data_IF_830784630373
#
_entry.id   IF_830784630373
#
_cell.length_a   1.000
_cell.length_b   1.000
_cell.length_c   1.000
_cell.angle_alpha   90.00
_cell.angle_beta   90.00
_cell.angle_gamma   90.00
#
_symmetry.space_group_name_H-M   'P 1'
#
loop_
_entity.id
_entity.type
_entity.pdbx_description
1 polymer ?
#
# COMPACT_ATOMS: atom_id res chain seq x y z
N UNK A 1 3.52 -18.95 -70.51
CA UNK A 1 2.59 -18.66 -69.50
C UNK A 1 3.20 -18.62 -68.24
N UNK A 2 2.76 -17.31 -67.80
CA UNK A 2 2.93 -16.62 -66.26
C UNK A 2 3.98 -15.64 -66.60
N UNK A 3 3.45 -14.36 -66.07
CA UNK A 3 3.92 -12.76 -66.33
C UNK A 3 4.09 -12.52 -64.99
N UNK A 4 5.12 -11.54 -65.34
CA UNK A 4 5.62 -10.21 -63.97
C UNK A 4 5.85 -8.69 -65.16
N UNK A 5 4.92 -7.80 -64.34
CA UNK A 5 4.64 -7.19 -64.62
C UNK A 5 4.34 -6.51 -63.21
N UNK A 6 5.25 -5.28 -62.93
CA UNK A 6 5.62 -4.12 -62.14
C UNK A 6 4.40 -3.18 -61.87
N UNK A 7 3.82 -2.68 -60.79
CA UNK A 7 2.81 -1.83 -61.00
C UNK A 7 2.75 -1.14 -58.78
N UNK A 8 3.81 -0.36 -58.99
CA UNK A 8 3.27 1.07 -57.99
C UNK A 8 2.25 1.28 -56.94
N UNK A 9 2.60 1.03 -55.73
CA UNK A 9 2.34 1.01 -54.75
C UNK A 9 1.79 2.59 -54.55
N UNK A 10 0.54 3.13 -55.00
CA UNK A 10 -0.53 4.37 -54.57
C UNK A 10 -0.94 4.25 -53.51
N UNK A 11 -0.96 5.44 -52.14
CA UNK A 11 -1.14 6.09 -51.20
C UNK A 11 -2.88 5.44 -50.87
N UNK A 12 -2.96 4.30 -49.71
CA UNK A 12 -4.09 4.42 -49.34
C UNK A 12 -4.50 5.30 -47.61
N UNK A 13 -4.97 6.41 -47.38
CA UNK A 13 -5.44 7.05 -46.23
C UNK A 13 -5.47 5.80 -45.35
N UNK A 14 -5.37 5.20 -44.20
CA UNK A 14 -5.65 4.67 -43.85
C UNK A 14 -6.00 6.10 -42.23
N UNK A 15 -7.40 6.20 -42.39
CA UNK A 15 -7.76 6.97 -41.08
C UNK A 15 -7.86 6.32 -39.94
N UNK A 16 -6.45 5.84 -39.25
CA UNK A 16 -6.69 5.09 -38.03
C UNK A 16 -7.38 6.59 -37.07
N UNK A 17 -8.60 6.33 -36.90
CA UNK A 17 -9.64 6.22 -35.73
C UNK A 17 -8.41 5.80 -34.40
N UNK A 18 -7.57 6.59 -33.73
CA UNK A 18 -6.95 6.75 -32.79
C UNK A 18 -7.82 6.99 -31.79
N UNK A 19 -8.69 5.29 -31.37
CA UNK A 19 -9.31 5.32 -30.06
C UNK A 19 -7.72 6.16 -29.06
N UNK A 20 -8.50 7.32 -28.53
CA UNK A 20 -7.79 8.06 -27.60
C UNK A 20 -7.33 6.86 -26.53
N UNK A 21 -6.72 6.74 -26.14
CA UNK A 21 -6.52 6.41 -24.59
C UNK A 21 -7.51 6.32 -23.45
N UNK A 22 -8.30 5.85 -22.98
CA UNK A 22 -9.35 5.53 -22.22
C UNK A 22 -8.70 5.85 -20.89
N UNK A 23 -8.13 6.83 -20.54
CA UNK A 23 -7.49 7.38 -19.54
C UNK A 23 -9.01 6.94 -18.30
N UNK A 24 -8.41 6.15 -17.36
CA UNK A 24 -9.28 5.85 -16.00
C UNK A 24 -9.97 6.98 -15.78
N UNK A 25 -11.47 7.10 -15.18
CA UNK A 25 -11.88 7.82 -15.16
C UNK A 25 -11.81 8.54 -14.13
N UNK A 26 -11.13 10.08 -14.09
CA UNK A 26 -10.75 11.05 -12.84
C UNK A 26 -12.08 10.46 -11.68
N UNK A 27 -11.88 10.05 -10.70
CA UNK A 27 -12.66 10.03 -9.26
C UNK A 27 -13.63 10.94 -9.29
N UNK A 28 -14.91 11.24 -8.94
CA UNK A 28 -15.71 12.58 -9.26
C UNK A 28 -15.58 12.61 -7.81
N UNK A 29 -16.00 14.24 -8.09
CA UNK A 29 -15.96 14.87 -6.65
C UNK A 29 -16.44 14.90 -5.89
N UNK A 30 -18.14 13.68 -6.01
CA UNK A 30 -18.51 13.51 -4.75
C UNK A 30 -18.04 12.12 -4.09
N UNK A 31 -17.20 11.22 -4.93
CA UNK A 31 -16.55 9.94 -4.33
C UNK A 31 -15.31 10.85 -3.12
N UNK A 32 -14.59 11.95 -3.52
CA UNK A 32 -14.05 12.32 -2.64
C UNK A 32 -14.46 13.01 -1.47
N UNK A 33 -15.69 13.22 -2.09
CA UNK A 33 -16.00 14.09 -0.81
C UNK A 33 -16.84 12.96 0.37
N UNK A 34 -17.55 12.30 -0.27
CA UNK A 34 -17.65 11.05 0.65
C UNK A 34 -16.04 10.31 1.26
N UNK A 35 -15.45 10.15 0.93
CA UNK A 35 -14.16 8.70 1.03
C UNK A 35 -13.69 9.53 2.11
N UNK A 36 -13.18 11.04 1.53
CA UNK A 36 -11.77 11.59 2.49
C UNK A 36 -12.16 11.88 3.93
N UNK A 37 -13.14 12.33 3.94
CA UNK A 37 -13.73 12.45 5.84
C UNK A 37 -13.93 11.09 6.75
N UNK A 38 -13.69 9.94 6.16
CA UNK A 38 -13.85 8.72 6.45
C UNK A 38 -12.38 7.71 6.68
N UNK A 39 -11.38 8.35 6.24
CA UNK A 39 -10.07 8.17 6.23
C UNK A 39 -9.41 8.90 7.40
N UNK A 40 -8.22 8.47 7.51
CA UNK A 40 -7.16 8.75 8.56
C UNK A 40 -7.27 10.12 8.92
N UNK A 41 -7.29 10.47 10.39
CA UNK A 41 -7.38 12.03 10.42
C UNK A 41 -6.02 12.72 10.88
N UNK A 42 -6.15 14.14 11.09
CA UNK A 42 -4.86 14.58 11.94
C UNK A 42 -5.38 14.49 13.55
N UNK A 43 -5.80 13.98 14.45
CA UNK A 43 -6.89 13.52 15.87
C UNK A 43 -5.47 12.47 15.64
N UNK A 44 -6.12 11.34 15.08
CA UNK A 44 -5.18 10.12 14.64
C UNK A 44 -3.60 10.35 14.76
N UNK A 45 -3.31 10.53 13.93
CA UNK A 45 -2.14 10.54 13.77
C UNK A 45 -1.03 11.39 15.19
N UNK A 46 -2.12 12.44 15.37
CA UNK A 46 -1.56 13.17 16.83
C UNK A 46 -1.68 11.89 17.83
N UNK A 47 -2.22 11.30 17.80
CA UNK A 47 -2.31 10.13 18.96
C UNK A 47 -1.25 8.60 18.60
N UNK A 48 -0.63 9.17 17.50
CA UNK A 48 -0.08 7.82 16.58
C UNK A 48 1.52 8.31 17.22
N UNK A 49 1.37 9.60 17.48
CA UNK A 49 2.63 10.20 17.70
C UNK A 49 3.06 11.28 16.89
N UNK A 50 2.23 11.08 15.47
CA UNK A 50 2.75 11.93 14.36
C UNK A 50 2.84 13.55 14.83
N UNK A 51 3.82 13.95 15.07
CA UNK A 51 4.12 15.51 15.90
C UNK A 51 4.62 16.87 15.47
N UNK A 52 4.40 17.71 15.53
CA UNK A 52 5.11 19.57 14.99
C UNK A 52 3.83 19.35 13.60
N UNK A 53 4.64 20.25 12.48
CA UNK A 53 4.50 20.42 11.30
C UNK A 53 4.49 18.91 10.65
N UNK A 54 3.46 19.19 9.75
CA UNK A 54 2.85 17.76 9.06
C UNK A 54 2.74 17.91 7.70
N UNK A 55 2.95 17.34 6.79
CA UNK A 55 2.06 17.04 5.10
C UNK A 55 0.99 16.40 5.55
N UNK A 56 0.00 16.50 4.62
CA UNK A 56 -1.26 15.30 4.71
C UNK A 56 -1.39 15.27 3.41
N UNK A 57 -1.41 14.14 2.97
CA UNK A 57 -1.67 13.61 1.15
C UNK A 57 -2.89 12.71 0.85
N UNK A 58 -3.64 13.38 -0.11
CA UNK A 58 -4.58 12.58 0.01
C UNK A 58 -4.55 12.28 -1.74
N UNK A 59 -4.89 10.74 -2.32
CA UNK A 59 -4.84 10.37 -3.80
C UNK A 59 -5.89 9.39 -3.84
N UNK A 60 -6.52 9.35 -5.15
CA UNK A 60 -7.40 8.22 -5.65
C UNK A 60 -6.77 8.02 -7.41
N UNK A 61 -6.16 6.61 -6.90
CA UNK A 61 -5.75 6.04 -8.37
C UNK A 61 -6.59 5.19 -9.22
N UNK A 62 -6.75 5.27 -10.00
CA UNK A 62 -7.22 4.20 -11.23
C UNK A 62 -6.78 3.30 -12.14
N UNK A 63 -6.47 2.45 -12.09
CA UNK A 63 -6.02 1.59 -12.89
C UNK A 63 -6.83 0.70 -14.04
N UNK A 64 -7.01 0.96 -15.32
CA UNK A 64 -8.12 -0.25 -16.18
C UNK A 64 -7.37 -1.18 -16.65
N UNK A 65 -6.16 -1.39 -16.67
CA UNK A 65 -5.53 -2.96 -16.50
C UNK A 65 -5.15 -3.28 -15.24
N UNK A 66 -5.63 -2.58 -14.04
CA UNK A 66 -4.94 -3.27 -12.74
C UNK A 66 -3.56 -3.12 -12.26
N UNK A 67 -2.68 -2.39 -12.33
CA UNK A 67 -2.65 -2.43 -10.72
C UNK A 67 -2.04 -0.84 -10.36
N UNK A 68 -3.26 0.17 -9.74
CA UNK A 68 -2.84 0.18 -8.34
C UNK A 68 -1.92 -0.60 -7.62
N UNK A 69 -0.72 0.38 -7.06
CA UNK A 69 0.47 -0.69 -6.28
C UNK A 69 -0.47 -1.74 -5.07
N UNK A 70 0.28 -2.98 -5.51
CA UNK A 70 -0.02 -3.66 -4.72
C UNK A 70 0.23 -3.73 -3.01
N UNK A 71 -0.67 -3.76 -2.56
CA UNK A 71 -0.33 -3.73 -1.04
C UNK A 71 0.70 -4.16 -0.53
N UNK A 72 1.98 -3.80 0.08
CA UNK A 72 3.06 -3.32 0.61
C UNK A 72 3.15 -4.09 1.70
N UNK A 73 3.89 -5.32 2.30
CA UNK A 73 3.95 -5.75 2.76
C UNK A 73 5.32 -6.19 3.67
N UNK A 74 6.31 -6.54 3.01
CA UNK A 74 7.67 -6.74 3.58
C UNK A 74 8.83 -6.86 2.14
N UNK A 75 9.63 -5.66 2.26
CA UNK A 75 10.00 -5.16 1.22
C UNK A 75 11.25 -5.82 1.31
N UNK A 76 11.72 -6.53 2.12
CA UNK A 76 13.16 -6.79 1.81
C UNK A 76 13.76 -7.78 1.45
N UNK A 77 13.69 -8.72 0.39
CA UNK A 77 14.10 -9.31 -0.77
C UNK A 77 13.83 -9.38 -2.13
N UNK A 78 12.94 -8.48 -2.64
CA UNK A 78 12.50 -8.63 -4.11
C UNK A 78 11.82 -9.35 -4.47
N UNK A 79 11.88 -10.74 -3.89
CA UNK A 79 11.19 -12.00 -3.74
C UNK A 79 9.73 -12.07 -3.47
N UNK A 80 9.78 -11.53 -2.34
CA UNK A 80 8.67 -11.40 -1.18
C UNK A 80 7.54 -10.11 -1.84
N UNK A 81 7.62 -8.98 -2.53
CA UNK A 81 6.95 -8.23 -2.95
C UNK A 81 5.75 -9.23 -3.99
N UNK A 82 4.45 -8.51 -2.61
CA UNK A 82 3.38 -9.10 -2.73
C UNK A 82 2.85 -8.20 -4.21
N UNK A 83 3.16 -9.05 -5.24
CA UNK A 83 2.78 -8.41 -6.63
C UNK A 83 1.02 -9.26 -6.14
N UNK A 84 -0.19 -8.57 -6.23
CA UNK A 84 -0.85 -8.39 -5.59
C UNK A 84 -1.49 -8.11 -7.47
N UNK A 85 -2.99 -9.01 -8.06
CA UNK A 85 -3.87 -8.14 -8.96
C UNK A 85 -3.97 -6.79 -8.09
N UNK A 86 -3.51 -6.04 -8.25
CA UNK A 86 -4.01 -4.71 -7.95
C UNK A 86 -5.35 -4.50 -7.86
N UNK A 87 -5.91 -3.90 -7.08
CA UNK A 87 -7.23 -3.29 -6.99
C UNK A 87 -7.29 -2.24 -8.31
N UNK A 88 -8.58 -2.20 -8.79
CA UNK A 88 -8.25 -1.03 -9.90
C UNK A 88 -8.65 0.32 -9.15
N UNK A 89 -8.83 0.44 -8.39
CA UNK A 89 -8.84 1.85 -7.17
C UNK A 89 -7.95 1.42 -6.22
N UNK A 90 -7.04 2.44 -6.14
CA UNK A 90 -6.59 2.79 -4.92
C UNK A 90 -6.99 4.24 -3.87
N UNK A 91 -7.61 4.13 -2.46
CA UNK A 91 -7.83 5.46 -2.06
C UNK A 91 -6.53 5.28 -1.32
N UNK A 92 -5.34 6.31 -1.11
CA UNK A 92 -4.40 6.51 -0.29
C UNK A 92 -4.85 7.77 0.66
N UNK A 93 -4.24 8.11 2.09
CA UNK A 93 -3.83 9.08 2.88
C UNK A 93 -3.50 9.02 4.11
N UNK A 94 -2.37 9.61 4.06
CA UNK A 94 -0.97 9.88 4.63
C UNK A 94 -1.29 11.05 5.41
N UNK A 95 -0.54 10.78 6.94
CA UNK A 95 0.01 11.98 7.21
C UNK A 95 1.20 11.84 7.84
N UNK A 96 1.88 12.79 7.41
CA UNK A 96 3.69 12.66 7.89
C UNK A 96 4.31 14.04 8.40
N UNK A 97 5.10 13.74 9.72
CA UNK A 97 5.77 14.55 10.21
C UNK A 97 6.81 15.19 9.49
N UNK A 98 6.92 16.36 9.03
CA UNK A 98 7.79 16.94 8.67
C UNK A 98 9.39 16.99 9.56
N UNK A 99 9.41 16.61 10.90
CA UNK A 99 9.95 16.71 11.97
C UNK A 99 10.80 15.45 12.29
N UNK A 100 12.23 15.58 11.88
CA UNK A 100 12.85 14.29 12.28
C UNK A 100 13.32 13.75 13.73
N UNK A 101 13.04 12.50 14.24
CA UNK A 101 13.34 11.67 15.06
C UNK A 101 12.20 11.25 16.25
N UNK A 102 11.01 11.54 15.04
CA UNK A 102 9.92 10.65 15.98
C UNK A 102 9.18 9.79 15.20
N UNK A 103 8.10 9.52 15.26
CA UNK A 103 6.73 8.55 14.14
C UNK A 103 6.91 9.89 12.80
N UNK A 104 7.34 9.36 12.33
CA UNK A 104 7.47 9.77 10.41
C UNK A 104 6.01 9.50 9.85
N UNK A 105 4.99 9.08 10.25
CA UNK A 105 3.90 9.21 9.46
C UNK A 105 2.72 7.69 10.15
N UNK A 106 1.66 8.41 9.45
CA UNK A 106 0.57 7.59 9.85
C UNK A 106 -0.32 7.23 8.60
N UNK A 107 0.15 6.11 7.95
CA UNK A 107 -1.15 6.11 6.42
C UNK A 107 -2.36 5.08 6.45
N UNK A 108 -3.17 5.53 5.78
CA UNK A 108 -4.43 4.45 5.34
C UNK A 108 -4.68 4.27 3.76
N UNK A 109 -4.50 2.99 3.36
CA UNK A 109 -5.08 2.20 1.94
C UNK A 109 -5.90 1.45 1.92
N UNK A 110 -6.86 2.21 1.32
CA UNK A 110 -8.15 1.47 0.62
C UNK A 110 -8.08 1.16 -0.85
N UNK A 111 -8.11 -0.52 -0.99
CA UNK A 111 -7.83 -1.01 -2.18
C UNK A 111 -9.32 -1.74 -2.62
N UNK A 112 -9.77 -1.03 -3.73
CA UNK A 112 -10.93 -1.24 -3.96
C UNK A 112 -11.11 -1.83 -5.33
N UNK A 113 -11.94 -3.13 -4.86
CA UNK A 113 -12.11 -4.47 -5.88
C UNK A 113 -13.16 -4.02 -6.46
N UNK A 114 -13.25 -4.71 -7.99
CA UNK A 114 -14.40 -4.47 -8.80
C UNK A 114 -15.61 -5.57 -7.96
N UNK A 115 -15.45 -6.33 -6.62
CA UNK A 115 -16.30 -7.44 -6.30
C UNK A 115 -15.59 -7.97 -5.41
N UNK A 116 -16.86 -8.25 -4.15
CA UNK A 116 -16.62 -9.20 -2.46
C UNK A 116 -15.06 -9.90 -3.42
N UNK A 117 -15.99 -10.94 -4.29
CA UNK A 117 -14.97 -12.37 -4.63
C UNK A 117 -13.89 -12.48 -5.19
N UNK A 118 -13.71 -10.38 -5.77
CA UNK A 118 -11.97 -10.57 -6.10
C UNK A 118 -11.18 -9.61 -4.69
N UNK A 119 -11.81 -9.35 -4.00
CA UNK A 119 -10.88 -8.50 -2.73
C UNK A 119 -10.68 -10.07 -2.10
N UNK A 120 -11.68 -10.76 -1.90
CA UNK A 120 -11.75 -12.04 -0.57
C UNK A 120 -10.29 -12.83 -1.78
N UNK A 121 -10.13 -12.65 -2.80
CA UNK A 121 -8.97 -13.71 -3.61
C UNK A 121 -7.93 -12.88 -3.22
N UNK A 122 -7.45 -11.37 -3.56
CA UNK A 122 -6.42 -10.65 -3.47
C UNK A 122 -6.20 -10.63 -1.78
N UNK A 123 -7.12 -10.70 -0.82
CA UNK A 123 -6.76 -11.28 0.45
C UNK A 123 -6.56 -12.55 0.96
N UNK A 124 -6.64 -13.36 0.74
CA UNK A 124 -5.75 -14.90 0.50
C UNK A 124 -4.71 -15.13 -0.02
N UNK A 125 -4.11 -14.11 -1.06
CA UNK A 125 -2.97 -14.20 -1.74
C UNK A 125 -1.52 -13.53 -0.46
N UNK A 126 -2.54 -12.34 0.03
CA UNK A 126 -2.08 -11.57 1.34
C UNK A 126 -1.92 -12.26 2.30
N UNK A 127 -2.76 -13.30 3.08
CA UNK A 127 -2.40 -13.97 3.96
C UNK A 127 -1.27 -15.27 3.76
N UNK A 128 -1.19 -15.23 2.85
CA UNK A 128 0.02 -16.40 2.33
C UNK A 128 1.32 -15.64 2.44
N UNK A 129 1.69 -14.39 1.66
CA UNK A 129 2.70 -14.08 2.10
C UNK A 129 2.85 -13.53 3.28
N UNK A 130 1.75 -12.89 3.84
CA UNK A 130 2.05 -12.69 5.46
C UNK A 130 2.93 -13.50 6.46
N UNK A 131 2.52 -14.47 5.88
CA UNK A 131 2.99 -15.92 6.68
C UNK A 131 4.49 -16.12 6.60
N UNK A 132 5.15 -15.61 5.69
CA UNK A 132 6.20 -15.78 5.13
C UNK A 132 7.36 -14.22 5.85
N UNK A 133 6.68 -13.59 6.22
CA UNK A 133 7.16 -12.15 6.69
C UNK A 133 7.95 -12.67 8.19
N UNK A 134 8.34 -13.09 8.60
CA UNK A 134 9.29 -13.76 10.10
C UNK A 134 10.77 -13.68 9.73
N UNK A 135 11.26 -13.79 10.86
CA UNK A 135 12.64 -13.73 11.15
C UNK A 135 13.42 -12.48 10.55
N UNK A 136 14.78 -12.90 10.68
CA UNK A 136 15.76 -11.76 10.48
C UNK A 136 15.59 -12.38 8.44
N UNK A 137 15.29 -11.03 8.04
CA UNK A 137 15.70 -10.92 6.63
C UNK A 137 16.86 -10.01 6.00
N UNK A 138 17.54 -9.67 4.67
CA UNK A 138 18.56 -9.27 4.26
C UNK A 138 18.49 -9.43 2.80
N UNK A 139 18.34 -8.21 2.17
CA UNK A 139 18.32 -8.00 1.10
C UNK A 139 19.27 -8.82 0.09
N UNK A 140 18.85 -9.74 -0.91
CA UNK A 140 19.67 -10.31 -2.02
C UNK A 140 19.81 -8.47 -2.73
N UNK A 141 21.17 -8.30 -3.40
CA UNK A 141 21.54 -7.16 -4.10
C UNK A 141 20.88 -7.39 -5.38
N UNK A 142 20.41 -6.67 -6.04
CA UNK A 142 19.59 -6.93 -7.71
C UNK A 142 20.75 -6.61 -8.41
N UNK A 143 21.75 -7.78 -8.61
CA UNK A 143 22.82 -7.38 -9.88
C UNK A 143 24.00 -6.25 -9.76
N UNK A 144 25.13 -7.12 -10.11
CA UNK A 144 26.29 -6.19 -10.18
C UNK A 144 26.65 -5.15 -9.28
N UNK A 145 26.03 -5.01 -7.97
CA UNK A 145 26.43 -3.68 -7.04
C UNK A 145 27.00 -4.80 -5.55
N UNK A 146 28.30 -4.84 -5.94
CA UNK A 146 29.05 -5.12 -4.84
C UNK A 146 28.53 -4.49 -3.60
N UNK A 147 27.61 -4.49 -3.21
CA UNK A 147 26.99 -4.26 -1.21
C UNK A 147 26.11 -5.23 -0.98
N UNK A 148 27.49 -5.94 -0.37
CA UNK A 148 26.48 -7.09 0.70
C UNK A 148 26.05 -6.50 2.00
N UNK A 149 24.79 -6.29 2.42
CA UNK A 149 24.42 -6.72 3.66
C UNK A 149 24.66 -5.57 4.60
N UNK A 150 24.50 -4.26 4.55
CA UNK A 150 24.10 -3.02 5.29
C UNK A 150 22.95 -2.68 6.18
N UNK A 151 21.22 -3.37 5.09
CA UNK A 151 20.65 -3.17 5.80
C UNK A 151 19.94 -4.73 6.45
N UNK A 152 19.54 -4.32 7.00
CA UNK A 152 19.23 -5.98 8.23
C UNK A 152 17.27 -5.44 8.57
N UNK A 153 16.55 -6.14 8.27
CA UNK A 153 15.53 -6.02 9.33
C UNK A 153 14.53 -7.40 9.41
N UNK A 154 13.86 -7.06 11.00
CA UNK A 154 13.58 -8.10 11.76
C UNK A 154 12.07 -8.13 11.54
N UNK A 155 11.34 -9.26 10.80
CA UNK A 155 10.20 -9.20 10.65
C UNK A 155 9.16 -10.06 11.72
N UNK A 156 8.25 -9.46 12.13
CA UNK A 156 6.86 -10.68 12.82
C UNK A 156 5.75 -10.24 12.42
N UNK A 157 5.20 -11.30 12.63
CA UNK A 157 3.20 -11.48 11.71
C UNK A 157 2.96 -11.64 12.72
N UNK A 158 1.37 -11.78 12.32
CA UNK A 158 0.42 -12.63 13.24
C UNK A 158 -1.21 -12.18 12.61
N UNK A 159 -2.08 -12.45 13.66
CA UNK A 159 -3.26 -11.87 13.19
C UNK A 159 -4.13 -12.01 14.61
N UNK A 160 -5.54 -11.12 14.48
CA UNK A 160 -6.17 -10.41 15.74
C UNK A 160 -7.21 -10.44 14.95
N UNK A 161 -8.76 -10.34 15.98
CA UNK A 161 -9.62 -10.20 15.34
C UNK A 161 -10.33 -9.26 15.75
N UNK A 162 -10.84 -8.30 14.62
CA UNK A 162 -11.87 -7.15 14.90
C UNK A 162 -12.86 -8.04 15.58
N UNK A 163 -13.70 -6.49 16.37
CA UNK A 163 -14.67 -6.68 16.86
C UNK A 163 -15.93 -7.22 16.87
N UNK A 164 -16.40 -7.32 15.06
CA UNK A 164 -17.07 -8.07 14.36
C UNK A 164 -17.24 -9.38 14.38
N UNK A 165 -15.66 -9.82 14.76
CA UNK A 165 -15.09 -11.50 14.51
C UNK A 165 -14.63 -11.80 13.53
N UNK A 166 -14.45 -11.13 12.81
CA UNK A 166 -13.33 -11.11 11.51
C UNK A 166 -11.92 -10.68 11.80
N UNK A 167 -11.28 -11.86 10.83
CA UNK A 167 -9.64 -11.61 11.66
C UNK A 167 -8.87 -10.34 10.78
N UNK A 168 -7.94 -9.74 11.23
CA UNK A 168 -7.19 -9.12 10.30
C UNK A 168 -5.51 -9.16 10.66
N UNK A 169 -4.71 -9.28 9.99
CA UNK A 169 -3.40 -9.22 9.93
C UNK A 169 -2.58 -8.37 10.60
N UNK A 170 -1.40 -8.58 11.10
CA UNK A 170 -0.44 -7.52 11.47
C UNK A 170 0.93 -8.34 11.32
N UNK A 171 1.62 -7.41 10.83
CA UNK A 171 2.82 -7.37 10.30
C UNK A 171 3.84 -6.13 11.20
N UNK A 172 5.11 -6.38 12.00
CA UNK A 172 5.94 -5.18 12.80
C UNK A 172 7.39 -5.67 11.47
N UNK A 173 7.83 -4.36 11.47
CA UNK A 173 9.49 -4.39 10.97
C UNK A 173 9.65 -3.30 11.85
N UNK A 174 10.90 -3.89 12.23
CA UNK A 174 12.41 -3.46 12.67
C UNK A 174 13.63 -3.06 11.39
N UNK A 175 14.18 -2.58 10.91
CA UNK A 175 14.97 -2.19 9.86
C UNK A 175 16.00 -1.27 10.72
N UNK A 176 17.28 -1.70 10.65
CA UNK A 176 18.58 -1.08 10.79
C UNK A 176 19.61 -1.29 9.33
N UNK A 177 20.32 -0.11 9.39
CA UNK A 177 21.37 -0.51 8.76
C UNK A 177 22.63 0.21 9.35
N UNK A 178 23.91 -0.48 8.78
CA UNK A 178 25.03 -0.52 9.94
C UNK A 178 25.83 0.44 9.49
N UNK A 179 25.72 1.07 8.00
CA UNK A 179 26.55 2.22 7.98
C UNK A 179 26.06 3.60 8.14
N UNK A 180 24.86 3.92 7.77
CA UNK A 180 24.26 4.89 7.93
C UNK A 180 23.95 5.86 8.86
N UNK A 181 24.91 5.92 9.90
CA UNK A 181 25.03 6.82 11.46
C UNK A 181 24.00 6.54 11.78
N UNK A 182 23.04 4.96 12.30
CA UNK A 182 22.12 4.62 13.01
C UNK A 182 20.63 5.13 12.48
N UNK A 183 20.28 4.85 11.37
CA UNK A 183 19.27 4.77 10.84
C UNK A 183 18.58 3.49 11.29
N UNK A 184 17.60 3.81 11.84
CA UNK A 184 16.43 3.00 12.19
C UNK A 184 14.83 2.96 11.21
N UNK A 185 14.05 2.38 11.06
CA UNK A 185 12.93 2.11 10.39
C UNK A 185 12.39 1.04 11.74
N UNK A 186 11.05 1.69 12.01
CA UNK A 186 9.90 0.68 12.92
C UNK A 186 8.96 1.04 12.30
N UNK A 187 8.03 -0.09 11.43
CA UNK A 187 6.48 -0.33 11.02
C UNK A 187 6.03 -1.16 11.66
N UNK A 188 4.96 -0.82 11.65
CA UNK A 188 3.51 -1.68 12.08
C UNK A 188 2.39 -1.24 11.37
N UNK A 189 2.01 -2.46 10.61
CA UNK A 189 1.32 -2.51 9.46
C UNK A 189 -0.06 -3.41 9.66
N UNK A 190 -1.45 -3.33 9.58
CA UNK A 190 -2.78 -4.13 9.80
C UNK A 190 -2.90 -3.92 8.18
N UNK A 191 -3.86 -5.50 7.80
CA UNK A 191 -4.52 -5.51 6.76
C UNK A 191 -5.95 -6.34 7.10
N UNK A 192 -7.03 -5.99 6.99
CA UNK A 192 -8.45 -6.36 6.93
C UNK A 192 -8.97 -6.33 5.54
N UNK A 193 -9.84 -7.13 5.21
CA UNK A 193 -10.88 -7.49 4.35
C UNK A 193 -11.98 -7.08 4.97
N UNK A 194 -12.94 -6.32 4.16
CA UNK A 194 -14.56 -6.42 4.01
C UNK A 194 -15.09 -6.07 2.68
N UNK A 195 -16.20 -6.47 2.30
CA UNK A 195 -17.10 -6.26 1.19
C UNK A 195 -15.94 -6.61 -0.14
N UNK A 196 -16.21 -5.57 -0.75
CA UNK A 196 -14.84 -5.17 -1.90
C UNK A 196 -13.71 -5.14 -1.84
N UNK A 197 -13.59 -4.55 -1.00
CA UNK A 197 -12.33 -3.78 0.16
C UNK A 197 -11.56 -4.45 0.63
N UNK A 198 -10.02 -4.18 0.42
CA UNK A 198 -8.66 -4.58 0.91
C UNK A 198 -8.13 -3.11 1.92
N UNK A 199 -8.14 -3.15 3.35
CA UNK A 199 -7.32 -1.71 3.99
C UNK A 199 -6.19 -2.22 4.69
N UNK A 200 -5.64 -1.02 4.49
CA UNK A 200 -4.34 -1.41 5.15
C UNK A 200 -3.96 -0.12 5.94
N UNK A 201 -3.24 -0.10 7.12
CA UNK A 201 -3.16 1.29 8.09
C UNK A 201 -1.32 0.73 8.06
N UNK A 202 -0.95 2.15 8.26
CA UNK A 202 0.61 1.97 8.78
C UNK A 202 1.18 2.56 9.75
N UNK A 203 1.59 2.63 10.97
CA UNK A 203 2.73 3.90 11.32
C UNK A 203 4.02 3.52 11.59
N UNK A 204 4.95 4.06 11.32
CA UNK A 204 6.20 3.98 10.93
C UNK A 204 6.58 5.42 11.90
N UNK A 205 8.10 4.92 11.71
CA UNK A 205 9.13 5.85 12.78
C UNK A 205 10.49 5.48 12.01
N UNK A 206 10.61 6.47 11.07
CA UNK A 206 11.94 6.42 10.54
C UNK A 206 12.76 7.72 10.56
N UNK A 207 13.99 7.66 10.32
CA UNK A 207 15.27 8.18 10.67
C UNK A 207 16.13 7.97 11.60
N UNK A 208 17.48 8.58 11.39
CA UNK A 208 18.79 8.92 12.55
C UNK A 208 18.15 8.21 13.81
N UNK A 209 18.13 7.63 15.03
CA UNK A 209 18.09 7.03 16.16
C UNK A 209 16.13 7.22 16.37
N UNK A 210 15.59 6.71 15.07
CA UNK A 210 13.91 6.77 15.30
C UNK A 210 13.53 5.92 16.08
N UNK A 211 12.82 6.02 17.42
CA UNK A 211 12.10 5.36 18.18
C UNK A 211 11.54 4.09 17.98
N UNK A 212 11.75 2.80 18.85
CA UNK A 212 11.20 1.86 18.35
C UNK A 212 9.47 2.49 18.55
N UNK A 213 8.46 1.73 18.07
CA UNK A 213 6.92 2.12 17.85
C UNK A 213 6.58 1.14 19.82
N UNK A 214 5.73 2.70 20.17
CA UNK A 214 5.19 1.82 21.55
C UNK A 214 3.83 1.27 21.47
N UNK A 215 3.61 0.22 22.98
CA UNK A 215 2.31 -0.35 22.66
C UNK A 215 1.47 0.14 22.29
N UNK A 216 0.89 1.23 22.89
CA UNK A 216 0.11 2.31 22.45
C UNK A 216 0.28 2.67 21.04
N UNK A 217 1.06 3.01 20.49
CA UNK A 217 1.09 3.41 18.43
C UNK A 217 0.42 2.21 18.01
N UNK A 218 0.69 0.77 18.39
CA UNK A 218 0.19 -0.21 17.61
C UNK A 218 -1.53 -0.64 18.18
N UNK A 219 -1.74 -0.36 19.41
CA UNK A 219 -3.09 -0.88 19.74
C UNK A 219 -4.14 0.35 19.58
N UNK A 220 -3.15 1.79 18.93
CA UNK A 220 -4.31 2.59 18.28
C UNK A 220 -4.16 2.12 16.59
N UNK A 221 -3.13 1.62 16.14
CA UNK A 221 -3.77 1.24 14.66
C UNK A 221 -4.27 -0.09 14.85
N UNK A 222 -3.97 -0.82 16.07
CA UNK A 222 -5.32 -2.07 15.47
C UNK A 222 -6.39 -1.62 15.99
N UNK A 223 -7.09 -0.32 16.78
CA UNK A 223 -8.17 -0.34 16.75
C UNK A 223 -8.64 0.65 15.63
N UNK A 224 -7.85 1.05 14.98
CA UNK A 224 -8.41 2.14 13.20
C UNK A 224 -8.56 0.97 12.29
N UNK A 225 -7.80 0.10 12.79
CA UNK A 225 -8.30 -1.09 11.71
C UNK A 225 -9.76 -1.60 11.84
N UNK A 226 -10.30 -2.03 13.09
CA UNK A 226 -11.15 -2.37 14.20
C UNK A 226 -12.28 -1.46 13.23
N UNK A 227 -12.13 0.04 13.69
CA UNK A 227 -13.14 0.78 13.38
C UNK A 227 -13.87 1.54 12.44
N UNK A 228 -12.52 1.64 11.10
CA UNK A 228 -12.67 2.07 10.22
C UNK A 228 -13.15 1.52 9.18
N UNK A 229 -12.92 -0.04 9.18
CA UNK A 229 -13.24 -0.79 8.11
C UNK A 229 -14.82 -0.72 8.28
N UNK A 230 -15.10 -0.64 9.20
CA UNK A 230 -17.35 -1.01 9.95
C UNK A 230 -17.32 0.82 9.37
N UNK A 231 -16.72 1.73 9.86
CA UNK A 231 -17.17 3.24 8.96
C UNK A 231 -17.41 3.71 7.98
N UNK A 232 -16.65 3.16 6.74
CA UNK A 232 -16.15 2.72 5.38
C UNK A 232 -17.47 1.78 4.85
N UNK A 233 -17.80 0.61 5.40
CA UNK A 233 -18.62 -0.09 4.86
C UNK A 233 -19.97 0.53 5.74
N UNK A 234 -20.33 0.85 6.59
CA UNK A 234 -21.36 1.74 6.73
C UNK A 234 -22.13 2.68 5.64
N UNK A 235 -20.87 3.84 5.45
CA UNK A 235 -21.07 4.95 4.31
C UNK A 235 -21.17 4.73 2.82
N UNK A 236 -20.26 3.19 2.70
CA UNK A 236 -20.15 2.61 1.03
C UNK A 236 -21.28 1.51 0.78
N UNK A 237 -22.18 1.30 1.51
CA UNK A 237 -23.60 0.42 1.27
C UNK A 237 -24.28 1.29 0.35
#
# INVERSE_FOLDING_TARGET
MHIRSVAVLGTAAMLVVAAAPVYASEPSPSMVATIYPLMVTKSDATKAGVTGPRLSTFAITTSDKGTPDAPWLCDLTGVLEVEGKGAPTLVAKEIMSLKTGDVSSLSQELHVYTSEAKAKAAYRGIVKRVAACEGQQKPTPDGDADEPGTITATLTNGSKKAADGDAFLWVKSETTMADSNGFASHEYLTVRHFGKYVQVFEVESEGTAAPALTARQIALVDGLTDSLGDRLASALR
#
